data_IF_365546069823
#
_entry.id   IF_365546069823
#
_cell.length_a   1.000
_cell.length_b   1.000
_cell.length_c   1.000
_cell.angle_alpha   90.00
_cell.angle_beta   90.00
_cell.angle_gamma   90.00
#
_symmetry.space_group_name_H-M   'P 1'
#
loop_
_entity.id
_entity.type
_entity.pdbx_description
1 polymer ?
#
# COMPACT_ATOMS: atom_id res chain seq x y z
N UNK A 1 -31.83 -10.60 -5.08
CA UNK A 1 -31.60 -9.28 -5.12
C UNK A 1 -32.21 -9.39 -6.82
N UNK A 2 -32.96 -7.99 -7.22
CA UNK A 2 -32.77 -7.40 -8.29
C UNK A 2 -31.70 -7.30 -9.32
N UNK A 3 -31.87 -7.32 -10.85
CA UNK A 3 -30.98 -7.03 -11.66
C UNK A 3 -30.53 -5.47 -11.80
N UNK A 4 -31.36 -4.89 -11.56
CA UNK A 4 -30.90 -3.03 -10.88
C UNK A 4 -29.73 -3.01 -10.21
N UNK A 5 -29.93 -3.54 -8.51
CA UNK A 5 -29.46 -4.04 -7.78
C UNK A 5 -27.85 -4.13 -7.86
N UNK A 6 -27.74 -5.66 -8.57
CA UNK A 6 -26.73 -6.34 -9.11
C UNK A 6 -25.99 -5.31 -9.84
N UNK A 7 -26.35 -4.48 -10.88
CA UNK A 7 -25.82 -3.97 -11.83
C UNK A 7 -24.95 -2.66 -11.05
N UNK A 8 -25.59 -1.98 -10.42
CA UNK A 8 -25.44 -0.91 -9.25
C UNK A 8 -23.69 -1.79 -8.62
N UNK A 9 -24.20 -2.74 -8.35
CA UNK A 9 -23.31 -3.28 -7.52
C UNK A 9 -22.07 -3.73 -7.84
N UNK A 10 -21.83 -4.04 -8.98
CA UNK A 10 -20.78 -4.45 -10.48
C UNK A 10 -20.29 -3.32 -10.55
N UNK A 11 -20.66 -1.98 -10.70
CA UNK A 11 -20.17 -0.68 -11.07
C UNK A 11 -19.21 -0.93 -9.57
N UNK A 12 -19.59 -0.54 -8.49
CA UNK A 12 -18.95 -0.63 -7.46
C UNK A 12 -17.78 -1.49 -7.22
N UNK A 13 -17.63 -2.44 -7.59
CA UNK A 13 -17.08 -3.62 -7.36
C UNK A 13 -15.89 -3.13 -8.10
N UNK A 14 -16.04 -2.57 -9.69
CA UNK A 14 -15.28 -1.82 -10.44
C UNK A 14 -14.61 -0.81 -10.31
N UNK A 15 -15.15 0.19 -9.65
CA UNK A 15 -14.58 0.95 -8.87
C UNK A 15 -14.01 1.14 -7.49
N UNK A 16 -13.77 -0.06 -6.93
CA UNK A 16 -12.69 -0.41 -5.77
C UNK A 16 -11.68 -1.00 -6.64
N UNK A 17 -11.90 -1.72 -7.19
CA UNK A 17 -10.65 -2.40 -8.29
C UNK A 17 -9.79 -1.23 -8.53
N UNK A 18 -10.10 -0.15 -9.08
CA UNK A 18 -9.92 1.14 -9.75
C UNK A 18 -8.59 1.34 -8.75
N UNK A 19 -9.57 1.50 -7.08
CA UNK A 19 -8.90 2.11 -6.12
C UNK A 19 -7.48 1.32 -5.69
N UNK A 20 -7.77 0.31 -5.45
CA UNK A 20 -6.99 -1.01 -5.41
C UNK A 20 -5.79 -0.46 -6.50
N UNK A 21 -5.79 -0.61 -7.07
CA UNK A 21 -5.01 -0.23 -8.36
C UNK A 21 -3.88 1.16 -8.26
N UNK A 22 -4.46 1.72 -7.88
CA UNK A 22 -3.81 3.23 -7.31
C UNK A 22 -2.91 3.62 -5.93
N UNK A 23 -3.69 2.46 -5.00
CA UNK A 23 -3.00 1.85 -4.31
C UNK A 23 -2.03 1.35 -3.80
N UNK A 24 -1.89 0.40 -5.16
CA UNK A 24 -0.95 -0.18 -5.37
C UNK A 24 0.44 -0.29 -6.13
N UNK A 25 0.10 1.45 -6.93
CA UNK A 25 1.29 2.18 -7.61
C UNK A 25 1.58 3.01 -6.24
N UNK A 26 1.02 4.07 -6.00
CA UNK A 26 1.39 4.39 -4.77
C UNK A 26 2.27 4.13 -3.71
N UNK A 27 2.09 2.40 -3.50
CA UNK A 27 3.04 1.67 -2.40
C UNK A 27 4.03 1.53 -3.23
N UNK A 28 4.31 1.38 -4.34
CA UNK A 28 5.39 1.41 -5.29
C UNK A 28 6.07 2.48 -4.92
N UNK A 29 5.73 3.67 -5.20
CA UNK A 29 6.08 4.85 -5.04
C UNK A 29 7.28 5.53 -4.05
N UNK A 30 6.32 5.05 -2.28
CA UNK A 30 6.43 4.74 -1.58
C UNK A 30 8.22 4.15 -0.99
N UNK A 31 7.76 2.84 -1.50
CA UNK A 31 9.05 1.39 -1.84
C UNK A 31 9.71 2.12 -2.43
N UNK A 32 10.22 3.27 -3.71
CA UNK A 32 10.73 3.38 -4.19
C UNK A 32 12.09 4.83 -3.16
N UNK A 33 11.03 5.36 -2.81
CA UNK A 33 11.73 6.29 -1.76
C UNK A 33 12.33 5.67 -0.76
N UNK A 34 11.69 4.57 -0.10
CA UNK A 34 12.27 4.00 1.24
C UNK A 34 13.71 3.15 0.61
N UNK A 35 14.13 2.85 -0.72
CA UNK A 35 14.93 2.39 -1.14
C UNK A 35 15.82 3.30 -0.94
N UNK A 36 15.73 4.90 -2.10
CA UNK A 36 16.61 5.68 -2.06
C UNK A 36 17.09 6.08 -0.55
N UNK A 37 16.80 6.26 0.26
CA UNK A 37 16.76 6.08 1.18
C UNK A 37 17.61 5.61 2.47
N UNK A 38 17.06 4.44 2.28
CA UNK A 38 18.19 2.89 2.70
C UNK A 38 19.60 3.31 1.72
N UNK A 39 19.49 3.39 0.42
CA UNK A 39 21.01 3.62 -0.10
C UNK A 39 22.04 4.80 0.30
N UNK A 40 21.20 5.68 0.62
CA UNK A 40 21.57 6.51 1.11
C UNK A 40 22.47 6.50 2.32
N UNK A 41 21.60 5.66 3.03
CA UNK A 41 22.20 5.48 4.69
C UNK A 41 23.11 4.29 4.53
N UNK A 42 23.24 3.32 3.17
CA UNK A 42 24.58 2.96 3.57
C UNK A 42 25.32 3.36 2.51
N UNK A 43 25.05 4.19 2.04
CA UNK A 43 26.57 4.91 1.51
C UNK A 43 27.28 6.12 2.59
N UNK A 44 26.66 6.21 3.44
CA UNK A 44 27.47 7.01 4.77
C UNK A 44 28.25 6.75 5.25
N UNK A 45 29.85 7.39 5.66
CA UNK A 45 30.38 6.71 6.50
C UNK A 45 30.01 6.29 7.90
N UNK A 46 30.56 5.45 8.39
CA UNK A 46 30.72 4.76 9.73
C UNK A 46 30.34 5.71 10.56
N UNK A 47 31.13 6.69 10.79
CA UNK A 47 30.66 7.63 12.05
C UNK A 47 29.72 8.22 12.04
N UNK A 48 28.89 8.29 10.69
CA UNK A 48 27.95 9.55 10.34
C UNK A 48 26.83 8.70 10.47
N UNK A 49 26.92 6.75 10.13
CA UNK A 49 25.63 6.15 10.13
C UNK A 49 25.20 6.17 11.98
N UNK A 50 26.71 6.18 12.63
CA UNK A 50 26.25 6.07 14.20
C UNK A 50 26.17 7.53 14.69
N UNK A 51 25.69 8.26 14.11
CA UNK A 51 25.35 10.04 14.71
C UNK A 51 23.81 10.12 14.49
N UNK A 52 23.24 10.74 15.10
CA UNK A 52 22.17 11.09 15.74
C UNK A 52 21.55 11.27 14.42
N UNK A 53 22.14 12.00 13.01
CA UNK A 53 21.52 12.10 11.41
C UNK A 53 21.49 10.73 10.65
N UNK A 54 22.18 10.15 10.93
CA UNK A 54 21.98 8.42 10.88
C UNK A 54 20.76 7.33 11.97
N UNK A 55 20.57 7.91 12.93
CA UNK A 55 19.43 7.27 13.65
C UNK A 55 18.22 7.58 13.31
N UNK A 56 18.44 9.08 12.74
CA UNK A 56 17.22 10.04 11.97
C UNK A 56 16.55 8.99 10.64
N UNK A 57 17.61 8.82 10.12
CA UNK A 57 17.33 8.07 8.91
C UNK A 57 16.96 6.72 8.85
N UNK A 58 17.30 6.12 9.77
CA UNK A 58 17.11 4.94 10.00
C UNK A 58 15.81 4.88 10.62
N UNK A 59 15.18 5.65 11.53
CA UNK A 59 14.21 5.72 12.22
C UNK A 59 12.89 5.95 10.62
N UNK A 60 12.85 6.87 9.95
CA UNK A 60 12.81 7.26 9.05
C UNK A 60 12.41 5.87 7.56
N UNK A 61 13.31 5.20 7.52
CA UNK A 61 13.05 3.68 7.03
C UNK A 61 11.88 2.65 7.53
N UNK A 62 12.53 2.94 9.26
CA UNK A 62 11.55 1.73 9.78
C UNK A 62 9.88 2.20 9.39
N UNK A 63 9.87 3.22 9.74
CA UNK A 63 8.31 4.15 9.54
C UNK A 63 8.01 3.82 7.86
N UNK A 64 8.56 4.02 6.94
CA UNK A 64 8.58 4.01 5.36
C UNK A 64 7.86 2.34 5.44
N UNK A 65 8.63 1.51 6.08
CA UNK A 65 8.30 -0.16 6.29
C UNK A 65 7.19 -0.47 6.73
N UNK A 66 7.21 0.06 8.06
CA UNK A 66 5.81 -0.09 8.67
C UNK A 66 4.26 0.42 7.99
N UNK A 67 4.79 1.74 7.17
CA UNK A 67 3.38 2.30 6.62
C UNK A 67 3.47 1.06 5.33
N UNK A 68 4.28 0.86 4.64
CA UNK A 68 4.30 -0.10 3.27
C UNK A 68 3.59 -1.21 3.66
N UNK A 69 3.53 -2.07 4.78
CA UNK A 69 3.47 -3.24 5.19
C UNK A 69 1.66 -2.90 5.71
N UNK A 70 1.39 -1.64 6.11
CA UNK A 70 0.09 -1.20 6.16
C UNK A 70 -0.77 -0.85 5.44
N UNK A 71 -0.35 -0.02 4.35
CA UNK A 71 -1.12 -0.48 3.09
C UNK A 71 -0.99 -1.72 2.54
N UNK A 72 -0.34 -2.92 2.33
CA UNK A 72 -0.80 -4.12 1.73
C UNK A 72 -2.08 -4.87 2.33
N UNK A 73 -2.06 -4.46 3.84
CA UNK A 73 -3.09 -5.05 4.41
C UNK A 73 -4.54 -4.85 4.01
N UNK A 74 -3.93 -2.89 4.02
CA UNK A 74 -5.20 -2.32 3.45
C UNK A 74 -6.14 -2.60 1.93
N UNK A 75 -4.91 -3.12 1.14
CA UNK A 75 -5.26 -3.69 -0.24
C UNK A 75 -5.36 -5.24 -0.35
N UNK A 76 -5.28 -5.71 0.61
CA UNK A 76 -5.92 -7.62 0.73
C UNK A 76 -7.36 -7.60 1.13
N UNK A 77 -7.59 -6.08 2.26
CA UNK A 77 -8.93 -5.80 2.47
C UNK A 77 -10.25 -5.64 1.68
N UNK A 78 -9.40 -4.92 0.89
CA UNK A 78 -10.07 -4.44 -0.52
C UNK A 78 -10.52 -5.35 -1.49
N UNK A 79 -9.30 -6.88 -1.63
CA UNK A 79 -9.87 -7.51 -2.36
C UNK A 79 -10.73 -8.49 -1.76
N UNK A 80 -11.18 -8.76 -0.01
CA UNK A 80 -11.73 -9.14 0.68
C UNK A 80 -13.18 -8.85 0.09
N UNK A 81 -13.20 -7.19 0.27
CA UNK A 81 -15.02 -6.38 0.02
C UNK A 81 -15.35 -6.76 -1.46
N UNK A 82 -13.83 -6.62 -2.90
CA UNK A 82 -14.58 -6.67 -3.78
C UNK A 82 -15.04 -8.31 -3.91
N UNK A 83 -14.12 -9.65 -3.22
CA UNK A 83 -14.91 -10.89 -3.44
C UNK A 83 -16.03 -11.07 -2.72
N UNK A 84 -16.60 -10.25 -1.54
CA UNK A 84 -17.83 -10.53 -0.76
C UNK A 84 -18.75 -10.07 -1.86
N UNK A 85 -18.44 -8.72 -2.32
CA UNK A 85 -19.06 -8.16 -3.18
C UNK A 85 -19.89 -8.86 -4.09
N UNK A 86 -19.00 -9.93 -4.70
CA UNK A 86 -18.52 -10.19 -5.60
C UNK A 86 -19.48 -11.50 -5.69
N UNK A 87 -19.67 -12.00 -4.15
CA UNK A 87 -20.80 -13.44 -4.03
C UNK A 87 -21.51 -12.94 -4.27
N UNK A 88 -22.68 -11.43 -3.72
CA UNK A 88 -23.82 -11.50 -3.54
C UNK A 88 -24.30 -10.87 -5.51
N UNK A 89 -23.42 -10.78 -5.83
CA UNK A 89 -24.18 -10.40 -7.85
C UNK A 89 -23.78 -11.08 -7.92
N UNK A 90 -23.34 -12.86 -7.43
CA UNK A 90 -23.29 -13.85 -8.05
C UNK A 90 -25.24 -14.85 -7.89
N UNK A 91 -25.51 -14.42 -6.69
CA UNK A 91 -26.67 -14.72 -5.97
C UNK A 91 -27.71 -14.56 -7.03
#
# INVERSE_FOLDING_TARGET
MNKQRRTILSKKVAELETLKSQLEDIKGEIEDIRDEEDDCYSNLPDGIQMSERGDIMQECIDEMDEQISTLDDIISYLDDVTSGLQEVIDK
#
